data_IF_119162963403
#
_entry.id   IF_119162963403
#
_cell.length_a   1.000
_cell.length_b   1.000
_cell.length_c   1.000
_cell.angle_alpha   90.00
_cell.angle_beta   90.00
_cell.angle_gamma   90.00
#
_symmetry.space_group_name_H-M   'P 1'
#
loop_
_entity.id
_entity.type
_entity.pdbx_description
1 polymer ?
#
# COMPACT_ATOMS: atom_id res chain seq x y z
N UNK A 1 -0.79 -16.51 -13.91
CA UNK A 1 -1.72 -16.79 -13.15
C UNK A 1 -2.44 -15.31 -12.86
N UNK A 2 -3.63 -14.26 -13.34
CA UNK A 2 -4.07 -13.31 -13.02
C UNK A 2 -4.73 -13.11 -11.45
N UNK A 3 -3.93 -12.36 -10.55
CA UNK A 3 -4.08 -12.02 -9.28
C UNK A 3 -4.73 -10.21 -8.91
N UNK A 4 -5.59 -10.51 -8.77
CA UNK A 4 -6.01 -9.01 -7.86
C UNK A 4 -5.08 -8.57 -6.54
N UNK A 5 -4.86 -7.66 -6.36
CA UNK A 5 -4.26 -7.40 -4.75
C UNK A 5 -4.42 -6.10 -4.28
N UNK A 6 -4.60 -6.31 -3.38
CA UNK A 6 -5.03 -4.72 -2.28
C UNK A 6 -3.72 -4.43 -1.82
N UNK A 7 -3.38 -2.32 -1.90
CA UNK A 7 -2.49 -1.89 -1.25
C UNK A 7 -3.00 -1.16 -0.05
N UNK A 8 -2.50 -1.10 0.87
CA UNK A 8 -2.73 -0.56 2.38
C UNK A 8 -2.21 0.66 2.65
N UNK A 9 -2.00 1.76 2.81
CA UNK A 9 -1.38 2.51 3.70
C UNK A 9 -1.58 2.96 4.71
N UNK A 10 -1.23 2.30 6.24
CA UNK A 10 -1.85 2.46 7.63
C UNK A 10 -1.53 3.87 8.41
N UNK A 11 -2.27 4.88 7.38
CA UNK A 11 -2.09 5.83 8.68
C UNK A 11 -2.71 6.28 9.84
N UNK A 12 -2.39 6.88 10.70
CA UNK A 12 -3.50 7.01 11.93
C UNK A 12 -4.14 7.83 12.02
N UNK A 13 -4.72 8.52 10.85
CA UNK A 13 -6.03 8.53 10.81
C UNK A 13 -7.10 8.41 10.15
N UNK A 14 -6.62 7.60 8.69
CA UNK A 14 -7.01 7.11 7.33
C UNK A 14 -5.81 6.26 7.17
N UNK A 15 -6.66 4.74 6.49
CA UNK A 15 -6.21 3.69 5.46
C UNK A 15 -6.19 4.81 4.45
N UNK A 16 -4.98 4.67 3.50
CA UNK A 16 -5.25 4.88 1.68
C UNK A 16 -5.68 3.05 1.42
N UNK A 17 -6.53 3.36 0.51
CA UNK A 17 -6.50 2.11 -0.17
C UNK A 17 -6.40 1.66 -1.68
N UNK A 18 -5.47 1.40 -2.57
CA UNK A 18 -5.81 0.95 -3.77
C UNK A 18 -5.78 -0.96 -4.36
N UNK A 19 -6.20 -0.70 -5.67
CA UNK A 19 -6.58 -2.21 -6.09
C UNK A 19 -5.67 -2.26 -7.31
N UNK A 20 -5.10 -3.26 -7.51
CA UNK A 20 -4.26 -3.68 -8.22
C UNK A 20 -5.12 -4.69 -9.66
N UNK A 21 -4.79 -4.44 -10.79
CA UNK A 21 -5.63 -5.38 -11.94
C UNK A 21 -5.45 -6.67 -11.54
N UNK A 22 -6.50 -7.27 -12.49
CA UNK A 22 -5.80 -8.83 -12.68
C UNK A 22 -4.68 -9.50 -13.24
N UNK A 23 -3.96 -8.76 -13.91
CA UNK A 23 -2.72 -8.75 -15.19
C UNK A 23 -1.38 -8.10 -14.38
N UNK A 24 -1.79 -7.60 -13.12
CA UNK A 24 -0.93 -7.37 -12.11
C UNK A 24 0.62 -6.12 -13.03
N UNK A 25 -0.59 -5.44 -13.59
CA UNK A 25 0.04 -3.87 -14.89
C UNK A 25 -0.36 -3.11 -13.92
N UNK A 26 -1.11 -2.60 -13.67
CA UNK A 26 -1.26 -1.66 -13.28
C UNK A 26 -2.43 -1.38 -11.79
N UNK A 27 -1.76 -0.49 -10.27
CA UNK A 27 -2.24 -0.30 -9.42
C UNK A 27 -2.82 1.51 -9.83
N UNK A 28 -4.20 0.99 -9.12
CA UNK A 28 -4.82 2.70 -9.12
C UNK A 28 -5.49 2.85 -7.30
N UNK A 29 -5.39 4.15 -7.10
CA UNK A 29 -6.19 4.48 -5.93
C UNK A 29 -7.82 4.14 -5.67
N UNK A 30 -8.22 3.13 -4.49
CA UNK A 30 -9.12 2.65 -4.73
C UNK A 30 -10.33 3.64 -3.99
N UNK A 31 -9.85 3.87 -2.61
CA UNK A 31 -10.98 4.40 -1.87
C UNK A 31 -9.98 4.66 -0.27
N UNK A 32 -10.66 5.42 0.72
CA UNK A 32 -9.74 5.91 2.32
C UNK A 32 -10.89 5.33 3.04
N UNK A 33 -10.23 4.46 4.19
CA UNK A 33 -11.42 4.13 5.38
C UNK A 33 -10.92 4.95 6.15
N UNK A 34 -11.76 5.52 6.93
CA UNK A 34 -11.87 6.53 7.90
C UNK A 34 -11.44 5.74 8.97
N UNK A 35 -9.98 5.83 10.17
CA UNK A 35 -9.96 4.90 11.07
C UNK A 35 -11.09 5.39 12.24
N UNK A 36 -11.58 4.06 12.17
CA UNK A 36 -12.74 3.94 13.73
C UNK A 36 -12.00 3.87 15.08
N UNK A 37 -13.35 3.88 15.86
CA UNK A 37 -12.82 4.42 17.30
C UNK A 37 -12.04 2.80 17.40
N UNK A 38 -12.36 1.57 17.04
CA UNK A 38 -12.16 0.52 17.05
C UNK A 38 -11.07 -0.16 15.77
N UNK A 39 -9.97 -0.60 16.04
CA UNK A 39 -8.79 -0.96 14.82
C UNK A 39 -9.69 -2.62 13.91
N UNK A 40 -10.46 -3.62 14.90
CA UNK A 40 -11.06 -4.76 14.98
C UNK A 40 -12.16 -3.66 13.48
N UNK A 41 -12.55 -2.99 13.67
CA UNK A 41 -13.96 -2.31 12.39
C UNK A 41 -13.19 -1.74 11.29
N UNK A 42 -12.12 -1.28 11.22
CA UNK A 42 -11.20 -1.23 10.37
C UNK A 42 -10.89 -2.53 8.99
N UNK A 43 -10.25 -3.46 10.36
CA UNK A 43 -10.13 -5.01 9.82
C UNK A 43 -11.84 -5.47 9.20
N UNK A 44 -12.49 -4.83 9.82
CA UNK A 44 -13.74 -5.83 9.44
C UNK A 44 -13.96 -4.62 8.02
N UNK A 45 -14.25 -3.20 7.63
CA UNK A 45 -14.07 -2.90 6.56
C UNK A 45 -12.82 -3.46 5.53
N UNK A 46 -12.04 -3.50 5.66
CA UNK A 46 -10.65 -4.05 4.78
C UNK A 46 -10.83 -5.37 4.15
N UNK A 47 -11.32 -6.42 5.26
CA UNK A 47 -11.85 -7.67 4.86
C UNK A 47 -13.13 -7.38 3.77
N UNK A 48 -13.85 -7.14 4.22
CA UNK A 48 -14.69 -6.65 3.50
C UNK A 48 -14.47 -6.09 1.61
N UNK A 49 -13.50 -5.54 1.46
CA UNK A 49 -13.08 -4.82 0.27
C UNK A 49 -12.27 -6.08 -0.57
N UNK A 50 -11.41 -6.75 0.44
CA UNK A 50 -11.03 -8.11 -0.05
C UNK A 50 -11.84 -8.91 -0.48
N UNK A 51 -12.83 -9.47 0.19
CA UNK A 51 -14.00 -10.54 -0.55
C UNK A 51 -14.74 -9.26 -1.59
N UNK A 52 -15.12 -7.73 -1.71
CA UNK A 52 -15.83 -7.58 -2.99
C UNK A 52 -14.99 -7.58 -4.09
N UNK A 53 -13.47 -7.33 -4.08
CA UNK A 53 -13.03 -7.15 -5.08
C UNK A 53 -12.38 -8.68 -5.48
N UNK A 54 -12.57 -9.45 -4.86
CA UNK A 54 -11.39 -11.02 -4.65
C UNK A 54 -10.01 -11.13 -4.62
N UNK A 55 -10.34 -10.04 -3.65
CA UNK A 55 -8.21 -10.05 -3.72
C UNK A 55 -7.42 -10.98 -3.05
N UNK A 56 -6.86 -11.40 -3.88
CA UNK A 56 -6.18 -12.74 -3.96
C UNK A 56 -4.48 -12.44 -2.47
N UNK A 57 -4.43 -11.14 -2.50
CA UNK A 57 -3.57 -10.85 -1.30
C UNK A 57 -3.43 -9.66 -1.08
N UNK A 58 -3.05 -9.25 -0.20
CA UNK A 58 -2.67 -7.75 0.57
C UNK A 58 -1.56 -7.46 0.90
N UNK A 59 -1.05 -6.23 0.28
CA UNK A 59 0.23 -5.50 0.28
C UNK A 59 0.36 -4.59 1.40
N UNK A 60 0.76 -4.17 2.50
CA UNK A 60 0.89 -3.01 3.38
C UNK A 60 2.22 -2.46 3.12
N UNK A 61 2.33 -1.03 2.98
CA UNK A 61 3.22 0.18 2.91
C UNK A 61 3.81 -0.03 4.07
N UNK A 62 5.31 0.05 4.61
CA UNK A 62 5.91 0.86 5.50
C UNK A 62 6.55 2.31 5.22
N UNK A 63 6.09 2.71 6.16
CA UNK A 63 6.84 4.31 6.04
C UNK A 63 8.13 4.78 5.93
N UNK A 64 8.40 5.69 4.99
CA UNK A 64 9.68 5.97 4.47
C UNK A 64 10.64 6.77 5.08
N UNK A 65 10.29 6.54 6.62
CA UNK A 65 11.51 7.39 7.31
C UNK A 65 12.24 5.79 8.48
N UNK A 66 12.61 5.43 7.41
CA UNK A 66 13.37 4.20 8.28
C UNK A 66 14.66 4.83 7.66
N UNK A 67 15.26 6.10 8.91
CA UNK A 67 17.13 6.34 9.38
C UNK A 67 16.86 4.69 9.81
N UNK A 68 18.05 4.32 10.45
CA UNK A 68 18.58 3.29 10.60
C UNK A 68 17.75 2.38 12.01
N UNK A 69 17.22 3.40 12.40
CA UNK A 69 15.98 3.04 13.48
C UNK A 69 14.18 2.68 13.37
N UNK A 70 14.03 1.51 13.55
CA UNK A 70 12.97 1.16 13.47
C UNK A 70 12.05 2.31 14.39
N UNK A 71 11.06 3.46 13.69
CA UNK A 71 9.95 4.12 14.57
C UNK A 71 8.78 3.45 15.13
N UNK A 72 8.47 4.26 15.73
CA UNK A 72 7.21 3.99 16.49
C UNK A 72 5.69 3.31 15.47
N UNK A 73 5.93 4.08 14.42
CA UNK A 73 4.84 4.32 13.51
C UNK A 73 5.14 2.99 12.54
N UNK A 74 6.55 2.80 12.03
CA UNK A 74 6.66 1.75 11.39
C UNK A 74 6.60 -0.05 12.56
N UNK A 75 7.01 -0.17 14.02
CA UNK A 75 6.76 -0.77 14.50
C UNK A 75 4.93 -1.16 14.65
N UNK A 76 4.13 -0.03 14.38
CA UNK A 76 2.70 -0.12 15.09
C UNK A 76 2.14 -0.68 13.12
N UNK A 77 2.95 -0.44 12.47
CA UNK A 77 2.92 -0.63 10.95
C UNK A 77 2.97 -2.16 11.13
N UNK A 78 4.13 -2.69 11.30
CA UNK A 78 4.15 -4.44 11.45
C UNK A 78 3.06 -4.85 11.96
N UNK A 79 3.06 -4.79 13.80
CA UNK A 79 1.94 -5.25 15.03
C UNK A 79 0.61 -5.43 13.85
N UNK A 80 0.12 -3.73 13.63
CA UNK A 80 -1.16 -4.00 12.80
C UNK A 80 -0.97 -5.46 11.37
N UNK A 81 0.05 -5.11 10.81
CA UNK A 81 -0.43 -6.20 9.41
C UNK A 81 -0.28 -8.02 10.29
N UNK A 82 0.51 -8.01 11.34
CA UNK A 82 0.34 -9.21 11.89
C UNK A 82 -1.51 -9.10 12.25
N UNK A 83 -1.97 -8.36 12.98
CA UNK A 83 -3.42 -8.75 13.00
C UNK A 83 -4.22 -8.77 12.14
N UNK A 84 -3.72 -8.07 10.73
CA UNK A 84 -4.19 -8.06 9.49
C UNK A 84 -4.27 -9.65 9.25
N UNK A 85 -3.35 -10.63 9.09
CA UNK A 85 -3.10 -11.89 8.60
C UNK A 85 -3.53 -12.54 9.67
N UNK A 86 -4.03 -12.51 10.78
CA UNK A 86 -4.97 -13.66 11.46
C UNK A 86 -6.47 -12.95 11.23
N UNK A 87 -6.95 -12.21 10.80
CA UNK A 87 -8.30 -11.85 10.35
C UNK A 87 -8.84 -12.07 8.35
N UNK A 88 -7.68 -11.74 7.42
CA UNK A 88 -7.32 -11.92 6.59
C UNK A 88 -7.54 -13.30 6.27
N UNK A 89 -8.57 -13.81 5.48
CA UNK A 89 -8.38 -15.10 4.71
C UNK A 89 -7.29 -15.28 3.68
N UNK A 90 -6.82 -14.23 3.35
CA UNK A 90 -5.43 -13.89 2.22
C UNK A 90 -4.12 -13.79 2.47
N UNK A 91 -2.95 -14.52 2.08
CA UNK A 91 -2.00 -13.57 2.50
C UNK A 91 -1.52 -11.89 2.52
N UNK A 92 -0.95 -11.81 3.46
CA UNK A 92 -0.93 -10.07 3.64
C UNK A 92 0.88 -10.29 3.62
N UNK A 93 1.55 -9.17 2.88
CA UNK A 93 3.03 -8.73 2.29
C UNK A 93 3.26 -7.29 3.14
N UNK A 94 4.32 -7.67 3.89
CA UNK A 94 4.82 -5.80 4.03
C UNK A 94 5.87 -5.40 2.44
N UNK A 95 5.53 -4.34 2.22
CA UNK A 95 6.11 -4.01 1.45
C UNK A 95 7.49 -2.48 1.39
N UNK A 96 8.34 -2.44 1.49
CA UNK A 96 9.53 -1.51 2.41
C UNK A 96 9.63 -0.50 0.78
N UNK A 97 9.36 0.90 1.05
CA UNK A 97 9.21 1.68 0.19
C UNK A 97 10.06 2.48 -0.17
N UNK A 98 11.56 2.48 0.50
CA UNK A 98 12.44 2.45 0.41
C UNK A 98 12.84 3.53 -1.54
N UNK A 99 12.91 2.98 -2.00
CA UNK A 99 12.64 3.40 -3.68
C UNK A 99 11.31 4.66 -4.23
N UNK A 100 10.15 4.16 -3.65
CA UNK A 100 9.37 5.01 -4.42
C UNK A 100 8.85 6.60 -3.82
N UNK A 101 8.93 7.45 -2.75
CA UNK A 101 9.05 8.39 -2.52
C UNK A 101 9.57 9.70 -3.30
N UNK A 102 10.84 9.05 -4.43
CA UNK A 102 11.70 9.76 -5.00
C UNK A 102 11.31 9.55 -6.11
N UNK A 103 10.78 8.51 -6.86
CA UNK A 103 9.97 8.54 -8.05
C UNK A 103 8.53 9.16 -8.18
N UNK A 104 8.08 9.11 -7.34
CA UNK A 104 6.51 9.96 -6.95
C UNK A 104 6.96 11.30 -6.91
N UNK A 105 8.26 11.78 -5.95
CA UNK A 105 8.33 13.24 -6.27
C UNK A 105 8.44 13.90 -7.27
N UNK A 106 9.80 12.54 -8.22
CA UNK A 106 10.18 13.55 -9.39
C UNK A 106 9.32 13.99 -10.22
N UNK A 107 8.35 13.58 -10.67
CA UNK A 107 7.20 13.37 -11.18
C UNK A 107 5.96 14.81 -11.30
N UNK A 108 6.00 14.49 -9.82
CA UNK A 108 5.33 16.03 -9.19
C UNK A 108 6.12 17.13 -8.94
N UNK A 109 7.52 17.16 -9.11
CA UNK A 109 8.05 18.40 -8.79
C UNK A 109 8.28 19.24 -10.44
N UNK A 110 7.67 17.99 -11.66
CA UNK A 110 7.58 18.64 -12.81
C UNK A 110 6.78 19.42 -12.88
N UNK A 111 5.96 19.26 -12.59
CA UNK A 111 4.27 20.09 -12.49
C UNK A 111 4.61 21.78 -12.12
N UNK A 112 5.49 21.86 -11.32
CA UNK A 112 5.86 23.39 -10.66
C UNK A 112 4.76 24.02 -9.39
N UNK A 113 4.44 22.70 -8.66
CA UNK A 113 2.99 22.84 -7.64
C UNK A 113 4.13 22.81 -6.57
N UNK A 114 2.97 23.58 -5.69
CA UNK A 114 3.54 24.54 -4.34
C UNK A 114 3.68 22.71 -3.38
N UNK A 115 4.29 23.19 -2.19
CA UNK A 115 4.80 21.47 -1.67
C UNK A 115 3.22 21.49 -0.85
N UNK A 116 2.69 22.45 -0.44
CA UNK A 116 1.34 21.56 0.03
C UNK A 116 0.17 20.70 -0.58
N UNK A 117 0.24 21.66 -1.70
CA UNK A 117 -0.51 20.70 -3.22
C UNK A 117 -0.17 19.44 -3.66
N UNK A 118 1.29 19.54 -3.41
CA UNK A 118 2.16 18.27 -3.73
C UNK A 118 2.11 16.99 -2.57
N UNK A 119 1.63 17.58 -1.07
CA UNK A 119 1.75 16.52 -0.63
C UNK A 119 0.54 15.80 -0.09
N UNK A 120 -0.81 16.76 -0.67
CA UNK A 120 -1.94 16.40 -0.75
C UNK A 120 -2.10 15.29 -2.35
N UNK A 121 -1.65 15.65 -3.15
CA UNK A 121 -1.56 14.78 -3.88
C UNK A 121 -0.75 13.62 -3.56
N UNK A 122 0.09 13.17 -2.95
CA UNK A 122 1.14 12.28 -2.70
C UNK A 122 0.33 11.75 -1.78
N UNK A 123 -0.71 12.13 -0.56
CA UNK A 123 -1.12 11.83 0.23
C UNK A 123 -2.17 10.37 -0.13
N UNK A 124 -3.14 11.20 -1.12
CA UNK A 124 -4.25 10.76 -1.97
C UNK A 124 -3.77 9.50 -2.58
N UNK A 125 -2.53 9.42 -3.60
CA UNK A 125 -2.25 8.05 -4.33
C UNK A 125 -0.88 7.16 -3.44
N UNK A 126 -0.89 7.66 -2.21
CA UNK A 126 0.59 6.61 -1.80
C UNK A 126 -0.13 5.57 -1.84
N UNK A 127 -1.05 4.86 -1.20
CA UNK A 127 -1.31 3.72 -2.03
C UNK A 127 -1.34 2.84 -2.68
N UNK A 128 -1.68 3.32 -3.70
CA UNK A 128 -1.19 3.34 -5.43
C UNK A 128 0.11 2.84 -6.16
N UNK A 129 0.67 3.91 -5.28
CA UNK A 129 2.19 4.16 -5.82
C UNK A 129 2.86 2.83 -4.88
N UNK A 130 2.78 2.98 -3.66
CA UNK A 130 3.14 1.83 -3.19
C UNK A 130 3.27 0.08 -3.60
N UNK A 131 2.14 0.09 -4.13
CA UNK A 131 1.28 -1.18 -4.77
C UNK A 131 1.71 -1.51 -6.19
N UNK A 132 1.91 -0.08 -7.02
CA UNK A 132 2.83 -0.36 -7.91
C UNK A 132 4.18 -0.66 -7.85
N UNK A 133 4.59 -0.36 -7.51
CA UNK A 133 6.21 -0.57 -6.88
C UNK A 133 6.04 -1.98 -6.14
N UNK A 134 5.51 -2.57 -5.66
CA UNK A 134 4.87 -4.32 -5.29
C UNK A 134 4.78 -4.90 -6.44
N UNK A 135 3.78 -4.68 -7.33
CA UNK A 135 3.63 -5.73 -8.38
C UNK A 135 4.83 -5.64 -9.67
N UNK A 136 5.42 -4.19 -9.80
CA UNK A 136 6.63 -3.87 -10.57
C UNK A 136 7.71 -4.72 -10.62
N UNK A 137 8.00 -4.90 -8.78
CA UNK A 137 9.23 -5.58 -8.35
C UNK A 137 9.26 -6.87 -8.64
N UNK A 138 8.13 -7.53 -8.45
CA UNK A 138 7.58 -9.19 -8.45
C UNK A 138 7.57 -9.60 -9.96
N UNK A 139 7.21 -8.24 -10.84
CA UNK A 139 7.32 -8.73 -12.22
C UNK A 139 9.10 -8.52 -12.50
N UNK A 140 9.75 -8.17 -12.28
CA UNK A 140 11.53 -8.17 -12.53
C UNK A 140 12.18 -9.32 -11.97
N UNK A 141 11.63 -9.56 -10.73
CA UNK A 141 11.60 -11.19 -10.08
C UNK A 141 11.30 -12.10 -10.87
N UNK A 142 10.22 -12.42 -11.74
CA UNK A 142 9.72 -13.53 -12.43
C UNK A 142 10.18 -13.55 -13.60
N UNK A 143 10.61 -12.39 -14.33
CA UNK A 143 11.63 -11.86 -15.75
C UNK A 143 12.96 -12.50 -15.77
N UNK A 144 13.91 -12.65 -14.18
CA UNK A 144 15.27 -12.94 -14.14
C UNK A 144 15.01 -14.30 -13.97
N UNK A 145 14.24 -14.52 -13.34
CA UNK A 145 14.08 -16.43 -12.90
C UNK A 145 13.96 -17.51 -14.15
N UNK A 146 13.07 -16.50 -15.05
CA UNK A 146 12.37 -17.53 -16.73
C UNK A 146 13.58 -17.24 -17.62
N UNK A 147 14.96 -16.79 -16.88
CA UNK A 147 16.53 -16.76 -18.04
C UNK A 147 17.48 -17.41 -17.55
#
# INVERSE_FOLDING_TARGET
>A
MTMRCLGLDLGSRRIGVALCDPDERVATPLTVIERAKHRNDDHRQIAALVAEYEAQAVVVGLPLNLSSKVTAAAQSAIDETEQLRGVLGVPVHLHDERLTTVAANRSLVEMEMKADARRRVVDKVAAAVMLQSFIDHRRHERERTSS
#
